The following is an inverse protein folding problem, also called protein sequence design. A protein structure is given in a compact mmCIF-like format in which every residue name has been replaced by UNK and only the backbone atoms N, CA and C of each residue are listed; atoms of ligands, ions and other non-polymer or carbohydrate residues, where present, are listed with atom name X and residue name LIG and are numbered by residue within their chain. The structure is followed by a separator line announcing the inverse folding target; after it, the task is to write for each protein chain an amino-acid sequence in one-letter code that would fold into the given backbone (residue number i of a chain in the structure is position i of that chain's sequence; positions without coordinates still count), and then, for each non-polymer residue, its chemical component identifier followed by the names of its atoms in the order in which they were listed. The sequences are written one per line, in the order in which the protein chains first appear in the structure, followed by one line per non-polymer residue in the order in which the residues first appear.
data_IF_210751728931
#
_entry.id   IF_210751728931
#
_cell.length_a   1.000
_cell.length_b   1.000
_cell.length_c   1.000
_cell.angle_alpha   90.00
_cell.angle_beta   90.00
_cell.angle_gamma   90.00
#
_symmetry.space_group_name_H-M   'P 1'
#
loop_
_entity.id
_entity.type
_entity.pdbx_description
1 polymer ?
#
# COMPACT_ATOMS: atom_id res chain seq x y z
N UNK A 1 -15.77 -3.51 16.36
CA UNK A 1 -15.25 -3.08 14.59
C UNK A 1 -15.49 -1.79 15.20
N UNK A 2 -14.60 -0.73 15.55
CA UNK A 2 -14.72 0.79 15.37
C UNK A 2 -14.17 1.58 14.73
N UNK A 3 -15.55 2.52 14.37
CA UNK A 3 -15.53 2.75 13.19
C UNK A 3 -14.61 4.25 13.37
N UNK A 4 -13.59 3.79 12.63
CA UNK A 4 -12.57 5.22 12.15
C UNK A 4 -12.55 5.23 10.92
N UNK A 5 -13.20 6.29 10.43
CA UNK A 5 -12.68 7.08 9.36
C UNK A 5 -14.13 7.70 8.31
N UNK A 6 -15.43 6.75 8.56
CA UNK A 6 -16.29 7.79 8.26
C UNK A 6 -17.09 6.89 6.86
N UNK A 7 -16.45 6.76 5.72
CA UNK A 7 -16.73 6.04 4.81
C UNK A 7 -16.39 4.80 4.30
N UNK A 8 -17.17 3.90 3.85
CA UNK A 8 -16.61 2.31 3.25
C UNK A 8 -18.04 2.36 2.06
N UNK A 9 -16.69 2.43 1.12
CA UNK A 9 -16.76 2.15 -0.86
C UNK A 9 -17.11 0.67 -0.66
N UNK A 10 -18.91 -0.37 -0.54
CA UNK A 10 -18.85 -0.84 -0.30
C UNK A 10 -18.87 -1.57 -2.11
N UNK A 11 -17.53 -2.37 -2.53
CA UNK A 11 -17.23 -2.86 -3.87
C UNK A 11 -19.08 -3.91 -4.53
N UNK A 12 -19.67 -3.57 -5.31
CA UNK A 12 -20.61 -4.63 -5.38
C UNK A 12 -19.95 -6.01 -5.56
N UNK A 13 -21.20 -6.75 -4.55
CA UNK A 13 -20.28 -8.05 -4.83
C UNK A 13 -20.58 -8.91 -6.09
N UNK A 14 -19.13 -9.53 -6.20
CA UNK A 14 -18.88 -10.14 -7.69
C UNK A 14 -19.58 -11.46 -7.54
N UNK A 15 -19.87 -11.98 -8.05
CA UNK A 15 -20.73 -13.38 -8.41
C UNK A 15 -19.63 -14.90 -7.64
N UNK A 16 -20.22 -15.56 -7.04
CA UNK A 16 -19.99 -16.65 -6.90
C UNK A 16 -18.76 -17.35 -6.18
N UNK A 17 -18.09 -17.31 -5.34
CA UNK A 17 -17.17 -18.57 -5.01
C UNK A 17 -17.31 -19.40 -5.32
N UNK A 18 -16.91 -20.23 -6.02
CA UNK A 18 -16.27 -21.67 -6.83
C UNK A 18 -16.10 -21.95 -5.27
N UNK A 19 -16.36 -23.33 -4.70
CA UNK A 19 -15.84 -23.68 -3.53
C UNK A 19 -14.67 -24.68 -3.73
N UNK A 20 -13.59 -23.36 -3.76
CA UNK A 20 -12.11 -23.70 -3.86
C UNK A 20 -11.32 -24.18 -2.27
N UNK A 21 -10.83 -25.01 -1.98
CA UNK A 21 -10.06 -25.36 -1.04
C UNK A 21 -8.23 -24.31 -1.09
N UNK A 22 -8.52 -24.09 -1.86
CA UNK A 22 -6.96 -23.04 -2.27
C UNK A 22 -7.08 -21.73 -2.14
N UNK A 23 -6.27 -20.67 -0.91
CA UNK A 23 -6.51 -19.83 -1.47
C UNK A 23 -5.91 -19.00 -2.78
N UNK A 24 -6.07 -17.89 -3.46
CA UNK A 24 -5.68 -17.24 -4.39
C UNK A 24 -4.37 -16.37 -3.96
N UNK A 25 -3.46 -17.02 -4.43
CA UNK A 25 -1.95 -16.66 -4.11
C UNK A 25 -2.01 -14.91 -4.43
N UNK A 26 -1.10 -14.40 -3.33
CA UNK A 26 -1.21 -12.86 -3.29
C UNK A 26 0.00 -12.27 -3.64
N UNK A 27 0.00 -12.10 -5.11
CA UNK A 27 0.65 -11.02 -6.17
C UNK A 27 1.42 -10.10 -6.19
N UNK A 28 1.42 -9.83 -4.78
CA UNK A 28 1.65 -8.45 -4.31
C UNK A 28 2.10 -8.21 -2.89
N UNK A 29 2.43 -9.48 -2.35
CA UNK A 29 3.85 -9.71 -1.34
C UNK A 29 2.61 -9.46 -0.29
N UNK A 30 1.01 -9.65 0.14
CA UNK A 30 0.26 -9.40 0.82
C UNK A 30 0.38 -10.55 1.77
N UNK A 31 0.77 -10.29 3.28
CA UNK A 31 0.76 -11.63 4.03
C UNK A 31 -1.13 -12.22 4.44
N UNK A 32 -0.87 -13.25 4.16
CA UNK A 32 -1.97 -14.58 5.21
C UNK A 32 -2.42 -14.11 6.54
N UNK A 33 -3.29 -14.30 6.52
CA UNK A 33 -3.48 -14.54 8.65
C UNK A 33 -4.85 -15.36 8.33
N UNK A 34 -5.45 -16.39 9.04
CA UNK A 34 -6.15 -17.55 9.29
C UNK A 34 -7.14 -16.41 10.54
N UNK A 35 -8.34 -16.64 9.74
CA UNK A 35 -8.85 -15.39 11.25
C UNK A 35 -9.37 -16.38 12.34
N UNK A 36 -9.05 -15.47 13.63
CA UNK A 36 -9.25 -16.45 14.68
C UNK A 36 -8.11 -16.39 15.99
N UNK A 37 -7.06 -15.65 15.39
CA UNK A 37 -5.90 -15.03 16.13
C UNK A 37 -5.80 -14.52 17.19
N UNK A 38 -5.41 -14.41 18.38
CA UNK A 38 -5.42 -13.06 19.53
C UNK A 38 -4.68 -11.95 18.78
N UNK A 39 -5.20 -10.59 18.34
CA UNK A 39 -4.52 -9.60 17.72
C UNK A 39 -2.87 -9.06 17.95
N UNK A 40 -2.26 -9.59 19.54
CA UNK A 40 -1.09 -9.43 19.73
C UNK A 40 -0.49 -10.74 19.28
N UNK A 41 -0.53 -11.75 18.79
CA UNK A 41 0.18 -12.79 18.24
C UNK A 41 0.01 -12.66 16.69
N UNK A 42 -0.67 -12.03 15.69
CA UNK A 42 -0.41 -11.84 14.48
C UNK A 42 0.38 -10.25 14.85
N UNK A 43 0.70 -9.73 15.85
CA UNK A 43 1.91 -8.58 15.61
C UNK A 43 3.19 -9.00 15.85
N UNK A 44 3.47 -10.46 16.16
CA UNK A 44 4.43 -11.25 17.15
C UNK A 44 4.75 -12.54 16.66
N UNK A 45 3.61 -12.95 15.24
CA UNK A 45 4.15 -14.24 14.92
C UNK A 45 5.10 -14.29 14.03
N UNK A 46 6.81 -14.76 14.09
CA UNK A 46 7.32 -15.61 13.35
C UNK A 46 8.58 -14.55 12.77
N UNK A 47 8.93 -13.74 13.80
CA UNK A 47 10.48 -12.95 12.98
C UNK A 47 10.53 -12.54 11.35
N UNK A 48 9.06 -12.26 10.77
CA UNK A 48 8.84 -11.72 9.42
C UNK A 48 9.08 -10.55 9.38
N UNK A 49 8.42 -10.06 10.42
CA UNK A 49 8.69 -8.20 10.74
C UNK A 49 9.83 -7.86 10.71
N UNK A 50 10.55 -8.46 11.46
CA UNK A 50 12.33 -8.00 11.65
C UNK A 50 12.72 -7.95 10.01
N UNK A 51 12.46 -9.47 9.91
CA UNK A 51 13.54 -9.40 8.13
C UNK A 51 12.29 -8.19 7.09
N UNK A 52 11.81 -7.83 6.95
CA UNK A 52 11.36 -7.10 6.15
C UNK A 52 11.44 -5.98 6.19
N UNK A 53 11.31 -5.16 7.91
CA UNK A 53 12.00 -4.03 8.34
C UNK A 53 13.66 -3.77 7.98
N UNK A 54 14.38 -4.90 8.42
CA UNK A 54 15.89 -5.54 7.92
C UNK A 54 16.34 -5.12 7.06
N UNK A 55 15.45 -5.73 5.97
CA UNK A 55 15.38 -5.57 4.42
C UNK A 55 15.38 -3.93 4.33
N UNK A 56 14.35 -3.11 4.27
CA UNK A 56 14.51 -1.81 4.04
C UNK A 56 15.35 -0.99 4.43
N UNK A 57 15.78 -1.40 6.13
CA UNK A 57 17.15 -0.57 6.69
C UNK A 57 18.41 -1.53 5.96
N UNK A 58 18.80 -2.60 5.17
CA UNK A 58 19.72 -2.70 4.24
C UNK A 58 19.66 -2.06 2.78
N UNK A 59 18.44 -1.99 1.95
CA UNK A 59 18.86 -1.36 0.89
C UNK A 59 19.05 0.03 1.14
N UNK A 60 18.35 0.79 2.16
CA UNK A 60 18.67 2.42 2.68
C UNK A 60 20.17 2.44 3.22
N UNK A 61 20.85 1.21 3.63
CA UNK A 61 22.28 1.66 4.00
C UNK A 61 23.16 1.50 2.47
N UNK A 62 22.78 0.14 1.56
CA UNK A 62 23.45 0.08 0.54
C UNK A 62 23.51 1.40 -0.33
N UNK A 63 21.77 2.08 -0.71
CA UNK A 63 21.75 3.17 -1.15
C UNK A 63 22.89 4.48 -0.60
N UNK A 64 23.33 4.92 0.04
CA UNK A 64 24.04 5.11 0.58
C UNK A 64 25.61 5.17 0.81
N UNK A 65 26.28 3.95 -0.53
CA UNK A 65 26.92 3.66 -0.75
C UNK A 65 27.88 4.95 -2.21
N UNK A 66 28.42 5.49 -2.25
CA UNK A 66 28.65 6.23 -3.25
C UNK A 66 28.39 5.55 -4.84
N UNK A 67 28.83 4.21 -5.01
CA UNK A 67 28.23 3.43 -6.51
C UNK A 67 27.01 3.31 -6.40
N UNK A 68 26.73 3.24 -5.25
CA UNK A 68 25.14 2.41 -5.57
C UNK A 68 24.07 3.87 -5.65
N UNK A 69 24.49 4.84 -4.89
CA UNK A 69 23.96 6.15 -5.03
C UNK A 69 24.04 7.03 -6.44
N UNK A 70 25.40 7.09 -7.16
CA UNK A 70 25.25 7.23 -8.48
C UNK A 70 24.96 6.56 -9.46
N UNK A 71 24.71 5.34 -9.42
CA UNK A 71 23.82 4.40 -9.79
C UNK A 71 21.93 4.72 -9.74
N UNK A 72 22.08 4.72 -8.72
CA UNK A 72 20.27 5.09 -8.18
C UNK A 72 20.00 6.62 -8.89
N UNK A 73 20.98 7.78 -9.02
CA UNK A 73 20.55 8.82 -9.25
C UNK A 73 20.13 8.78 -10.75
N UNK A 74 21.46 7.63 -11.37
CA UNK A 74 21.40 7.67 -13.07
C UNK A 74 19.76 7.06 -13.41
N UNK A 75 19.16 6.30 -12.84
CA UNK A 75 18.22 5.61 -13.06
C UNK A 75 17.12 6.63 -12.71
N UNK A 76 17.06 7.12 -11.30
CA UNK A 76 15.97 8.71 -11.04
C UNK A 76 16.18 9.61 -12.38
N UNK A 77 16.79 9.77 -12.65
CA UNK A 77 17.12 11.02 -14.00
C UNK A 77 17.14 10.41 -15.14
N UNK A 78 16.92 8.77 -15.79
CA UNK A 78 16.25 8.30 -16.97
C UNK A 78 15.14 8.21 -16.70
N UNK A 79 14.50 7.84 -15.58
CA UNK A 79 13.00 7.71 -15.26
C UNK A 79 11.89 8.95 -15.04
N UNK A 80 12.70 9.91 -14.54
CA UNK A 80 11.88 11.63 -14.57
C UNK A 80 12.46 12.62 -14.94
N UNK A 81 12.16 12.91 -16.14
CA UNK A 81 12.48 14.17 -16.68
C UNK A 81 11.96 15.04 -16.07
N UNK A 82 12.46 16.25 -15.43
CA UNK A 82 12.04 17.81 -15.53
C UNK A 82 12.33 18.59 -15.75
N UNK A 83 11.52 19.11 -16.72
CA UNK A 83 11.83 20.48 -17.89
C UNK A 83 11.15 21.89 -17.00
N UNK A 84 12.10 22.93 -17.25
CA UNK A 84 11.50 24.03 -16.73
C UNK A 84 9.75 24.54 -17.41
N UNK A 85 9.97 23.94 -18.95
CA UNK A 85 8.71 24.22 -19.99
C UNK A 85 7.38 23.67 -20.05
N UNK A 86 7.81 22.23 -19.47
CA UNK A 86 6.69 20.94 -19.58
C UNK A 86 6.79 20.27 -18.30
N UNK A 87 5.74 19.74 -18.11
CA UNK A 87 5.13 18.89 -17.01
C UNK A 87 5.71 17.57 -17.09
N UNK A 88 6.59 16.93 -15.87
CA UNK A 88 7.14 15.51 -15.84
C UNK A 88 6.17 14.64 -16.63
N UNK A 89 4.75 14.75 -15.91
CA UNK A 89 4.05 13.63 -16.37
C UNK A 89 2.63 13.53 -16.51
N UNK A 90 2.06 13.49 -18.05
CA UNK A 90 0.95 13.44 -18.90
C UNK A 90 0.44 12.41 -18.54
N UNK A 91 -1.08 12.38 -18.45
CA UNK A 91 -2.02 11.06 -18.77
C UNK A 91 -2.22 11.43 -20.49
N UNK A 92 -2.56 10.14 -21.22
CA UNK A 92 -2.74 9.88 -22.40
C UNK A 92 -4.01 9.62 -22.50
N UNK A 93 -4.79 10.06 -22.66
CA UNK A 93 -6.85 9.58 -22.56
C UNK A 93 -7.03 9.16 -24.20
N UNK A 94 -6.51 8.83 -25.17
CA UNK A 94 -6.86 8.80 -26.75
C UNK A 94 -7.68 7.74 -26.52
N UNK A 95 -7.44 6.05 -25.92
CA UNK A 95 -7.83 4.75 -25.87
C UNK A 95 -9.76 5.13 -25.24
N UNK A 96 -10.01 5.85 -24.48
CA UNK A 96 -11.37 6.44 -24.10
C UNK A 96 -12.59 6.60 -24.96
N UNK A 97 -13.32 5.73 -25.06
CA UNK A 97 -14.75 6.40 -25.77
C UNK A 97 -15.21 7.81 -25.03
N UNK A 98 -14.55 8.32 -24.57
CA UNK A 98 -16.17 9.23 -23.89
C UNK A 98 -15.85 10.87 -24.55
N UNK A 99 -16.39 11.50 -24.29
CA UNK A 99 -15.99 13.10 -25.21
C UNK A 99 -15.42 13.74 -24.13
N UNK A 100 -14.50 14.95 -25.01
CA UNK A 100 -14.10 15.66 -24.68
C UNK A 100 -14.18 16.63 -23.43
N UNK A 101 -15.21 16.66 -22.91
CA UNK A 101 -15.81 16.88 -21.63
C UNK A 101 -14.91 16.61 -20.73
N UNK A 102 -15.40 15.09 -20.62
CA UNK A 102 -14.61 13.99 -19.49
C UNK A 102 -13.64 14.12 -19.57
N UNK A 103 -12.62 13.78 -20.70
CA UNK A 103 -11.51 13.69 -20.57
C UNK A 103 -10.76 15.09 -20.29
N UNK A 104 -11.50 16.40 -20.71
CA UNK A 104 -10.99 17.41 -19.80
C UNK A 104 -11.05 17.56 -18.17
N UNK A 105 -11.52 17.07 -17.75
CA UNK A 105 -12.02 17.00 -16.48
C UNK A 105 -10.72 16.00 -15.55
N UNK A 106 -10.52 14.81 -16.44
CA UNK A 106 -9.62 13.76 -16.05
C UNK A 106 -8.66 14.56 -15.64
N UNK A 107 -8.10 15.04 -17.11
CA UNK A 107 -6.72 15.93 -16.79
C UNK A 107 -6.47 16.98 -15.87
N UNK A 108 -7.93 17.96 -15.63
CA UNK A 108 -7.99 18.52 -14.62
C UNK A 108 -7.32 18.39 -13.27
N UNK A 109 -8.36 17.11 -12.44
CA UNK A 109 -8.06 16.28 -11.63
C UNK A 109 -6.51 15.39 -11.68
N UNK A 110 -5.97 15.45 -12.43
CA UNK A 110 -4.68 14.48 -12.60
C UNK A 110 -4.03 15.63 -12.25
N UNK A 111 -4.07 16.59 -12.76
CA UNK A 111 -3.11 18.20 -12.97
C UNK A 111 -2.94 18.38 -11.37
N UNK A 112 -3.90 17.93 -10.73
CA UNK A 112 -4.26 18.70 -9.37
C UNK A 112 -3.78 17.35 -8.02
N UNK A 113 -4.01 16.30 -8.60
CA UNK A 113 -2.93 15.02 -7.65
C UNK A 113 -1.44 15.40 -7.71
N UNK A 114 -0.89 16.01 -9.04
CA UNK A 114 0.56 16.11 -9.22
C UNK A 114 0.48 17.51 -8.38
N UNK A 115 -0.30 18.34 -8.32
CA UNK A 115 0.08 19.45 -7.18
C UNK A 115 0.43 19.04 -5.96
N UNK A 116 -0.66 18.13 -5.18
CA UNK A 116 -1.04 17.73 -4.44
C UNK A 116 0.20 16.83 -3.61
N UNK A 117 1.34 16.36 -4.59
CA UNK A 117 2.15 15.83 -4.41
C UNK A 117 3.66 16.33 -4.78
N UNK A 118 3.59 17.56 -4.93
CA UNK A 118 4.48 18.86 -4.92
C UNK A 118 5.53 18.06 -6.30
N UNK A 119 4.78 17.02 -7.02
CA UNK A 119 5.76 16.32 -8.05
C UNK A 119 6.68 17.34 -9.19
N UNK A 120 6.33 18.42 -9.22
CA UNK A 120 7.31 19.15 -9.97
C UNK A 120 8.88 19.40 -9.28
N UNK A 121 8.50 19.58 -7.34
CA UNK A 121 9.70 19.79 -6.93
C UNK A 121 10.40 18.59 -6.61
N UNK A 122 9.57 17.48 -6.12
CA UNK A 122 9.82 16.55 -5.12
C UNK A 122 9.84 15.49 -6.11
N UNK A 123 9.19 14.98 -7.25
CA UNK A 123 9.26 13.94 -7.97
C UNK A 123 10.29 13.38 -7.96
N UNK A 124 11.79 13.53 -8.41
CA UNK A 124 12.90 13.05 -8.22
C UNK A 124 12.88 11.85 -6.65
N UNK A 125 12.85 12.96 -5.76
CA UNK A 125 12.33 12.16 -4.48
C UNK A 125 11.87 11.49 -3.87
N UNK A 126 10.69 11.46 -4.14
CA UNK A 126 9.64 10.42 -4.19
C UNK A 126 9.91 8.96 -5.35
N UNK A 127 10.30 9.08 -6.24
CA UNK A 127 10.93 7.56 -7.27
C UNK A 127 11.71 7.20 -6.51
N UNK A 128 12.62 8.36 -6.52
CA UNK A 128 14.25 7.60 -5.27
C UNK A 128 13.43 6.66 -4.30
N UNK A 129 12.69 7.45 -3.32
CA UNK A 129 12.22 6.74 -1.98
C UNK A 129 11.80 5.43 -2.36
N UNK A 130 10.74 5.28 -3.33
CA UNK A 130 9.59 4.24 -3.67
C UNK A 130 10.60 3.31 -4.53
N UNK A 131 12.03 3.87 -5.16
CA UNK A 131 12.74 2.85 -5.81
C UNK A 131 13.98 1.71 -4.73
N UNK A 132 14.09 2.58 -3.86
CA UNK A 132 15.20 1.80 -2.64
C UNK A 132 14.35 1.15 -1.53
N UNK A 133 13.05 1.59 -1.50
CA UNK A 133 12.40 1.04 -0.46
C UNK A 133 11.70 0.15 -0.69
N UNK A 134 11.41 -0.16 -2.20
CA UNK A 134 11.04 -1.55 -2.87
C UNK A 134 9.27 -0.98 -2.98
N UNK A 135 8.71 -0.05 -2.48
CA UNK A 135 7.62 0.19 -2.31
C UNK A 135 6.91 1.36 -1.74
N UNK A 136 5.66 1.93 -2.03
CA UNK A 136 5.70 3.58 -1.04
C UNK A 136 3.79 3.40 -0.72
N UNK A 137 3.34 4.33 -0.20
CA UNK A 137 2.35 3.80 0.42
C UNK A 137 1.99 5.69 0.77
N UNK A 138 0.73 6.17 0.14
CA UNK A 138 0.40 7.32 0.56
C UNK A 138 -1.05 7.49 1.12
N UNK A 139 -1.23 7.68 2.29
CA UNK A 139 -2.60 8.19 2.72
C UNK A 139 -3.77 9.28 2.05
N UNK A 140 -4.62 9.52 2.22
CA UNK A 140 -5.28 9.66 1.23
C UNK A 140 -6.40 10.38 2.29
N UNK A 141 -5.99 11.49 2.27
CA UNK A 141 -6.92 12.68 3.44
C UNK A 141 -8.02 13.15 2.72
N UNK A 142 -8.94 13.31 3.16
CA UNK A 142 -10.28 13.36 3.00
C UNK A 142 -11.15 14.30 4.05
N UNK A 143 -11.62 15.54 3.85
CA UNK A 143 -12.52 16.47 4.31
C UNK A 143 -14.06 15.61 5.02
N UNK A 144 -14.26 14.70 5.70
CA UNK A 144 -15.58 13.98 5.93
C UNK A 144 -16.63 14.98 6.32
N UNK A 145 -16.61 15.65 6.39
CA UNK A 145 -17.67 17.23 6.69
C UNK A 145 -18.12 17.39 5.00
N UNK A 146 -16.91 17.73 4.13
CA UNK A 146 -17.78 18.39 3.06
C UNK A 146 -16.23 16.80 1.32
N UNK A 147 -16.77 15.85 1.79
CA UNK A 147 -16.65 15.04 0.50
C UNK A 147 -16.34 15.17 -1.10
N UNK A 148 -17.31 16.73 -0.91
CA UNK A 148 -17.28 16.95 -2.55
C UNK A 148 -16.13 18.04 -2.86
N UNK A 149 -15.70 18.45 -1.65
CA UNK A 149 -13.70 18.87 -1.74
C UNK A 149 -13.06 18.34 -2.98
N UNK A 150 -13.14 16.85 -2.83
CA UNK A 150 -12.35 16.18 -3.00
C UNK A 150 -11.16 15.63 -1.93
N UNK A 151 -9.48 15.55 -2.66
CA UNK A 151 -8.93 14.99 -1.90
C UNK A 151 -8.09 16.40 -1.03
N UNK A 152 -7.91 16.30 -0.02
CA UNK A 152 -6.88 17.66 0.52
C UNK A 152 -5.91 17.73 0.43
N UNK A 153 -5.31 16.29 0.97
CA UNK A 153 -3.77 16.02 1.22
C UNK A 153 -3.26 14.55 0.73
N UNK A 154 -2.21 14.69 0.44
CA UNK A 154 -1.83 12.63 0.19
C UNK A 154 -0.40 13.18 1.19
N UNK A 155 -0.88 12.01 2.20
CA UNK A 155 0.26 12.18 2.90
C UNK A 155 1.34 10.75 3.08
N UNK A 156 2.49 11.07 2.81
CA UNK A 156 3.71 10.01 2.67
C UNK A 156 3.64 9.32 4.04
N UNK A 157 3.40 8.03 3.99
CA UNK A 157 3.55 6.94 5.19
C UNK A 157 5.17 6.15 4.75
N UNK A 158 5.65 5.85 5.96
CA UNK A 158 7.20 5.12 5.79
C UNK A 158 6.66 3.67 5.34
N UNK A 159 6.86 3.20 4.44
CA UNK A 159 7.09 1.65 4.07
C UNK A 159 7.48 1.03 5.62
N UNK A 160 8.48 1.25 6.69
CA UNK A 160 8.32 0.19 7.71
C UNK A 160 7.36 0.43 9.01
N UNK A 161 6.59 1.39 8.67
CA UNK A 161 5.38 1.63 10.04
C UNK A 161 3.91 0.89 9.24
N UNK A 162 3.78 0.86 7.68
CA UNK A 162 2.42 -0.23 7.63
C UNK A 162 2.45 -1.33 7.05
N UNK A 163 1.59 -1.98 7.12
CA UNK A 163 1.43 -3.48 6.45
C UNK A 163 0.24 -3.75 5.56
N UNK A 164 0.15 -4.34 4.39
CA UNK A 164 -1.16 -4.70 3.91
C UNK A 164 -0.99 -6.13 4.21
N UNK A 165 -1.94 -6.64 5.22
CA UNK A 165 -3.07 -7.94 5.67
C UNK A 165 -3.98 -8.49 4.78
N UNK A 166 -3.88 -9.94 4.51
CA UNK A 166 -5.33 -10.03 3.97
C UNK A 166 -5.70 -11.48 5.11
N UNK A 167 -6.94 -11.03 5.50
CA UNK A 167 -7.63 -12.18 6.88
C UNK A 167 -8.69 -13.14 5.75
N UNK A 168 -8.59 -14.16 6.08
CA UNK A 168 -8.80 -15.46 5.74
C UNK A 168 -9.87 -16.25 6.17
N UNK A 169 -11.37 -15.61 6.16
CA UNK A 169 -12.19 -16.22 7.26
C UNK A 169 -12.75 -17.42 6.59
N UNK A 170 -12.22 -18.69 7.14
CA UNK A 170 -12.73 -20.09 6.97
C UNK A 170 -13.57 -20.23 8.00
N UNK A 171 -14.75 -21.10 6.88
CA UNK A 171 -15.96 -21.95 7.60
C UNK A 171 -16.20 -23.21 7.32
N UNK A 172 -16.02 -23.53 8.33
CA UNK A 172 -16.41 -25.49 8.24
C UNK A 172 -17.54 -25.46 7.50
N UNK A 173 -17.77 -26.43 6.53
CA UNK A 173 -18.54 -27.42 6.30
C UNK A 173 -19.16 -28.29 6.88
N UNK A 174 -20.40 -27.97 7.62
CA UNK A 174 -20.95 -29.04 8.29
C UNK A 174 -21.16 -30.86 7.50
N UNK A 175 -20.96 -30.96 6.32
CA UNK A 175 -21.49 -31.74 5.78
C UNK A 175 -19.87 -32.69 5.53
N UNK A 176 -19.03 -31.95 5.22
CA UNK A 176 -17.56 -32.95 4.67
C UNK A 176 -16.70 -32.57 6.13
N UNK A 177 -16.78 -31.57 6.75
CA UNK A 177 -15.83 -31.73 8.03
C UNK A 177 -14.46 -30.74 7.30
N UNK A 178 -14.60 -30.27 5.81
CA UNK A 178 -13.35 -29.11 5.13
C UNK A 178 -13.89 -27.78 5.58
N UNK A 179 -12.73 -26.84 5.58
CA UNK A 179 -12.41 -25.58 5.83
C UNK A 179 -12.48 -25.21 4.35
N UNK A 180 -13.79 -24.37 4.33
CA UNK A 180 -14.45 -23.87 3.26
C UNK A 180 -13.61 -22.42 3.22
N UNK A 181 -12.62 -21.62 2.24
CA UNK A 181 -12.66 -19.72 2.39
C UNK A 181 -14.35 -19.54 2.05
N UNK A 182 -14.73 -18.92 3.42
CA UNK A 182 -15.56 -17.86 3.34
C UNK A 182 -15.70 -16.66 2.66
N UNK A 183 -14.81 -15.87 3.47
CA UNK A 183 -14.71 -14.45 3.18
C UNK A 183 -13.17 -14.44 3.06
N UNK A 184 -12.51 -13.51 1.99
CA UNK A 184 -11.34 -12.84 2.52
C UNK A 184 -11.77 -11.28 2.63
N UNK A 185 -10.90 -10.64 4.03
CA UNK A 185 -10.91 -9.35 4.10
C UNK A 185 -9.29 -8.78 4.04
N UNK A 186 -9.19 -7.58 3.14
CA UNK A 186 -7.77 -7.34 3.27
C UNK A 186 -8.09 -5.55 3.85
N UNK A 187 -6.91 -5.08 4.64
CA UNK A 187 -6.91 -4.02 5.16
C UNK A 187 -5.25 -3.81 5.41
N UNK A 188 -5.08 -2.22 6.14
CA UNK A 188 -3.81 -1.98 6.28
C UNK A 188 -3.91 -1.89 7.67
N UNK A 189 -2.42 -2.08 8.59
CA UNK A 189 -1.77 -2.00 9.64
C UNK A 189 -1.19 -0.60 10.12
N UNK A 190 -1.31 0.28 10.52
CA UNK A 190 -0.46 1.41 10.80
C UNK A 190 0.29 1.16 12.59
N UNK A 191 1.40 1.19 12.53
CA UNK A 191 1.81 1.65 14.03
C UNK A 191 3.16 2.59 14.08
N UNK A 192 2.81 4.23 14.62
CA UNK A 192 3.27 4.99 14.71
C UNK A 192 5.08 4.94 15.35
N UNK A 193 5.33 4.03 16.03
CA UNK A 193 6.32 3.87 16.53
C UNK A 193 7.20 2.93 15.80
N UNK A 194 6.99 2.46 14.81
CA UNK A 194 7.67 1.25 14.42
C UNK A 194 7.23 -0.11 14.77
N UNK A 195 7.43 -1.08 14.23
CA UNK A 195 7.35 -2.31 14.80
C UNK A 195 8.69 -3.00 15.91
N UNK A 196 9.29 -1.97 16.18
CA UNK A 196 10.31 -2.22 17.21
C UNK A 196 9.85 -2.82 18.21
N UNK A 197 9.79 -4.26 18.41
CA UNK A 197 9.56 -5.14 19.46
C UNK A 197 11.41 -4.77 20.48
N UNK A 198 11.46 -4.38 21.59
CA UNK A 198 12.78 -3.78 22.32
C UNK A 198 13.07 -3.28 23.20
N UNK A 199 12.10 -2.74 23.86
CA UNK A 199 12.07 -2.46 25.47
C UNK A 199 11.09 -1.88 25.89
N UNK A 200 11.00 -2.91 27.34
CA UNK A 200 10.13 -2.54 29.00
C UNK A 200 9.15 -1.72 28.35
N UNK A 201 7.68 -1.94 28.09
CA UNK A 201 6.95 -1.02 28.58
C UNK A 201 5.65 -2.30 27.93
N UNK A 202 4.94 -2.86 29.27
CA UNK A 202 3.61 -3.49 28.71
C UNK A 202 2.37 -2.61 28.35
N UNK A 203 2.59 -1.84 27.00
CA UNK A 203 1.54 -0.98 26.63
C UNK A 203 1.61 -1.74 25.23
N UNK A 204 0.01 -2.07 24.79
CA UNK A 204 -0.50 -3.00 23.93
C UNK A 204 0.25 -1.90 22.64
N UNK A 205 0.67 -3.01 21.48
CA UNK A 205 1.08 -2.29 20.49
C UNK A 205 -0.27 -2.53 19.61
N UNK A 206 -1.45 -1.33 19.49
CA UNK A 206 -2.51 -1.24 19.02
C UNK A 206 -2.46 -1.13 17.77
N UNK A 207 -1.92 -1.30 16.67
CA UNK A 207 -2.03 -1.65 15.35
C UNK A 207 -3.20 -0.57 14.85
N UNK A 208 -3.54 0.47 13.83
CA UNK A 208 -4.54 0.77 13.68
C UNK A 208 -4.88 0.26 11.90
N UNK A 209 -5.98 -0.22 12.16
CA UNK A 209 -6.30 -1.02 11.10
C UNK A 209 -6.95 0.53 10.09
N UNK A 210 -6.50 0.59 9.02
CA UNK A 210 -7.07 1.34 7.66
C UNK A 210 -7.93 0.53 6.81
N UNK A 211 -8.60 0.90 6.39
CA UNK A 211 -9.46 0.20 4.62
C UNK A 211 -8.10 0.69 3.90
N UNK A 212 -8.29 -0.53 2.88
CA UNK A 212 -7.86 -0.40 1.46
C UNK A 212 -7.56 0.73 0.59
N UNK A 213 -8.71 1.37 0.39
CA UNK A 213 -9.72 2.81 -0.48
C UNK A 213 -8.90 3.77 0.39
N UNK A 214 -8.35 3.95 1.84
CA UNK A 214 -7.90 5.01 2.18
C UNK A 214 -6.53 5.46 1.94
N UNK A 215 -5.47 4.23 1.26
CA UNK A 215 -3.98 3.69 1.09
C UNK A 215 -3.58 3.93 -0.49
N UNK A 216 -3.43 4.54 -1.10
CA UNK A 216 -2.87 4.72 -2.37
C UNK A 216 -0.91 3.76 -2.18
N UNK A 217 -0.98 2.71 -2.96
CA UNK A 217 0.08 1.53 -2.58
C UNK A 217 0.58 0.93 -4.39
N UNK A 218 2.14 0.96 -4.06
CA UNK A 218 2.78 0.98 -5.33
C UNK A 218 3.94 -0.37 -4.84
N UNK A 219 3.79 -1.38 -5.19
CA UNK A 219 4.75 -1.96 -4.98
C UNK A 219 5.57 -2.34 -6.21
N UNK A 220 7.07 -2.45 -5.97
CA UNK A 220 8.01 -2.45 -7.14
C UNK A 220 7.85 -3.91 -8.19
N UNK A 221 7.25 -4.84 -7.37
CA UNK A 221 6.38 -6.18 -8.29
C UNK A 221 7.79 -7.13 -8.33
N UNK A 222 8.76 -6.60 -7.47
CA UNK A 222 9.51 -7.50 -7.24
C UNK A 222 9.71 -8.80 -6.05
N UNK A 223 8.96 -10.29 -6.34
CA UNK A 223 8.53 -11.14 -5.28
C UNK A 223 9.66 -12.26 -5.01
N UNK A 224 10.05 -12.28 -4.03
CA UNK A 224 11.24 -13.26 -3.37
C UNK A 224 10.16 -15.11 -3.87
N UNK A 225 10.62 -15.48 -4.51
CA UNK A 225 9.70 -17.07 -5.27
C UNK A 225 9.92 -17.99 -3.96
N UNK A 226 10.74 -17.42 -2.84
CA UNK A 226 10.05 -18.80 -1.23
C UNK A 226 9.46 -17.84 -0.57
N UNK A 227 8.98 -17.24 -0.41
CA UNK A 227 8.70 -16.14 0.60
C UNK A 227 7.50 -15.25 0.27
N UNK A 228 7.32 -14.64 -1.39
CA UNK A 228 6.03 -14.12 -1.37
C UNK A 228 5.98 -12.53 -1.25
N UNK A 229 7.42 -12.27 -1.23
CA UNK A 229 7.94 -10.60 -0.68
C UNK A 229 8.20 -9.86 -1.49
N UNK A 230 7.53 -8.80 -1.19
CA UNK A 230 7.82 -7.62 -2.01
C UNK A 230 8.57 -6.47 -1.28
#
# INVERSE_FOLDING_TARGET
MAELFGFRLERVKGSGSEATFTTPTPDDGTLEVAAGGFWGQVLDTDGRERTDIDLIRRYRDISQQTECDAAIEDIVNESIVANEEDAAVQIVLEGLPYPAKIKRKIRDEFTEVLRLLNFAAKGHDIFRRWYVDGRMFYHKVIDTKNPRKGMTELRWIDASKIRKVREIQKDVDVKTGVDIIGKIEEYYIYNEKGLIAGTSSNIPSEGIKIALDAIAYVPSGVIDGNNGRV
#
